data_IF_130533016561
#
_entry.id   IF_130533016561
#
_cell.length_a   1.000
_cell.length_b   1.000
_cell.length_c   1.000
_cell.angle_alpha   90.00
_cell.angle_beta   90.00
_cell.angle_gamma   90.00
#
_symmetry.space_group_name_H-M   'P 1'
#
loop_
_entity.id
_entity.type
_entity.pdbx_description
1 polymer ?
#
# COMPACT_ATOMS: atom_id res chain seq x y z
N UNK A 1 -1.27 -57.24 -43.78
CA UNK A 1 -2.34 -56.83 -42.51
C UNK A 1 -2.02 -57.84 -41.72
N UNK A 2 -1.25 -57.55 -40.53
CA UNK A 2 -1.69 -58.13 -39.21
C UNK A 2 -3.08 -57.89 -38.31
N UNK A 3 -3.60 -58.70 -38.44
CA UNK A 3 -5.07 -58.21 -37.98
C UNK A 3 -4.67 -58.87 -36.53
N UNK A 4 -4.61 -58.07 -35.36
CA UNK A 4 -4.16 -58.26 -34.10
C UNK A 4 -5.36 -58.50 -33.38
N UNK A 5 -5.74 -59.92 -33.21
CA UNK A 5 -7.06 -60.27 -32.18
C UNK A 5 -7.48 -59.33 -30.97
N UNK A 6 -8.74 -58.69 -30.65
CA UNK A 6 -9.03 -58.48 -29.76
C UNK A 6 -8.70 -59.29 -28.05
N UNK A 7 -7.66 -58.70 -27.29
CA UNK A 7 -7.05 -59.05 -26.24
C UNK A 7 -8.47 -58.80 -25.09
N UNK A 8 -8.66 -60.46 -24.79
CA UNK A 8 -10.13 -59.99 -23.72
C UNK A 8 -9.38 -59.69 -22.05
N UNK A 9 -10.43 -59.41 -21.71
CA UNK A 9 -9.94 -58.62 -20.00
C UNK A 9 -9.52 -59.55 -19.12
N UNK A 10 -10.32 -61.14 -19.44
CA UNK A 10 -10.39 -61.92 -18.35
C UNK A 10 -9.07 -62.67 -18.37
N UNK A 11 -8.02 -61.96 -19.13
CA UNK A 11 -6.94 -63.42 -19.33
C UNK A 11 -5.10 -62.60 -19.33
N UNK A 12 -5.37 -61.02 -19.24
CA UNK A 12 -4.49 -60.09 -18.74
C UNK A 12 -3.28 -61.11 -17.59
N UNK A 13 -3.61 -61.77 -16.77
CA UNK A 13 -3.01 -61.87 -15.41
C UNK A 13 -2.52 -63.00 -15.21
N UNK A 14 -3.17 -63.75 -16.58
CA UNK A 14 -2.29 -65.55 -16.06
C UNK A 14 -0.84 -65.98 -16.52
N UNK A 15 0.05 -65.56 -16.27
CA UNK A 15 1.37 -66.08 -15.91
C UNK A 15 1.53 -67.03 -16.59
N UNK A 16 0.69 -68.39 -17.15
CA UNK A 16 1.26 -69.20 -18.00
C UNK A 16 0.36 -69.13 -19.39
N UNK A 17 -0.24 -68.23 -19.71
CA UNK A 17 -0.47 -67.62 -21.24
C UNK A 17 0.75 -67.46 -21.96
N UNK A 18 1.69 -66.63 -21.20
CA UNK A 18 3.24 -65.60 -21.91
C UNK A 18 3.71 -67.19 -22.63
N UNK A 19 4.45 -67.95 -21.57
CA UNK A 19 5.14 -69.67 -22.53
C UNK A 19 4.71 -69.67 -23.09
N UNK A 20 3.14 -70.09 -23.18
CA UNK A 20 2.68 -70.98 -23.79
C UNK A 20 2.02 -70.09 -25.31
N UNK A 21 1.97 -68.75 -24.98
CA UNK A 21 1.93 -68.03 -26.82
C UNK A 21 3.45 -67.93 -27.17
N UNK A 22 4.25 -68.00 -26.52
CA UNK A 22 6.10 -68.20 -26.46
C UNK A 22 5.98 -69.60 -27.43
N UNK A 23 6.09 -70.85 -26.47
CA UNK A 23 5.78 -72.08 -27.35
C UNK A 23 4.95 -72.16 -28.43
N UNK A 24 3.86 -71.29 -28.43
CA UNK A 24 3.00 -71.76 -29.97
C UNK A 24 3.67 -70.88 -30.96
N UNK A 25 4.03 -69.83 -31.04
CA UNK A 25 5.00 -68.69 -31.82
C UNK A 25 5.94 -69.80 -32.50
N UNK A 26 6.73 -70.25 -31.17
CA UNK A 26 7.98 -71.07 -31.78
C UNK A 26 7.76 -72.22 -32.57
N UNK A 27 6.50 -73.12 -32.20
CA UNK A 27 6.01 -74.68 -32.67
C UNK A 27 5.58 -74.25 -34.25
N UNK A 28 5.02 -72.67 -34.08
CA UNK A 28 4.30 -72.01 -35.38
C UNK A 28 5.76 -71.87 -37.06
N UNK A 29 6.42 -71.18 -36.26
CA UNK A 29 7.85 -70.60 -36.91
C UNK A 29 8.43 -71.88 -37.29
N UNK A 30 8.67 -73.15 -36.57
CA UNK A 30 9.17 -74.72 -36.83
C UNK A 30 8.29 -74.96 -37.87
N UNK A 31 6.97 -75.21 -37.65
CA UNK A 31 6.00 -75.81 -38.83
C UNK A 31 6.08 -74.61 -40.26
N UNK A 32 6.78 -73.62 -40.04
CA UNK A 32 6.57 -72.74 -40.80
C UNK A 32 7.96 -73.06 -42.06
N UNK A 33 8.62 -72.90 -41.29
CA UNK A 33 10.33 -73.47 -41.75
C UNK A 33 10.01 -74.97 -42.37
N UNK A 34 9.35 -75.96 -41.37
CA UNK A 34 9.46 -76.96 -42.29
C UNK A 34 8.82 -77.61 -43.43
N UNK A 35 7.53 -76.54 -43.56
CA UNK A 35 6.66 -76.43 -44.52
C UNK A 35 7.45 -75.59 -45.67
N UNK A 36 8.26 -74.66 -45.64
CA UNK A 36 9.22 -73.94 -46.77
C UNK A 36 10.20 -75.18 -46.86
N UNK A 37 10.79 -76.00 -46.26
CA UNK A 37 12.05 -77.15 -46.99
C UNK A 37 10.79 -78.07 -47.48
N UNK A 38 9.85 -78.79 -47.03
CA UNK A 38 9.03 -79.16 -47.57
C UNK A 38 9.01 -78.89 -48.93
N UNK A 39 8.27 -77.75 -48.97
CA UNK A 39 8.15 -77.30 -50.56
C UNK A 39 9.06 -76.92 -51.44
N UNK A 40 10.75 -76.66 -51.06
CA UNK A 40 11.80 -76.14 -51.73
C UNK A 40 11.92 -77.97 -52.23
N UNK A 41 11.89 -78.81 -51.61
CA UNK A 41 12.00 -80.52 -51.59
C UNK A 41 10.88 -80.95 -52.26
N UNK A 42 9.97 -80.42 -52.11
CA UNK A 42 8.61 -80.95 -53.54
C UNK A 42 9.17 -80.33 -54.86
N UNK A 43 9.45 -79.16 -55.14
CA UNK A 43 10.03 -78.44 -56.23
C UNK A 43 11.17 -79.02 -56.77
N UNK A 44 11.88 -79.48 -55.99
CA UNK A 44 12.84 -80.02 -56.66
C UNK A 44 13.13 -81.42 -56.84
N UNK A 45 12.47 -82.22 -56.24
CA UNK A 45 11.83 -83.43 -56.67
C UNK A 45 10.91 -83.60 -58.14
N UNK A 46 10.09 -82.30 -58.04
CA UNK A 46 9.40 -82.09 -59.61
C UNK A 46 10.26 -82.44 -60.46
N UNK A 47 11.03 -81.05 -60.53
CA UNK A 47 11.82 -80.79 -61.40
C UNK A 47 13.08 -82.05 -61.65
N UNK A 48 13.24 -82.74 -61.20
CA UNK A 48 14.20 -83.68 -61.24
C UNK A 48 12.97 -84.87 -61.61
N UNK A 49 12.11 -85.17 -61.54
CA UNK A 49 11.11 -85.91 -62.46
C UNK A 49 10.79 -85.43 -63.53
N UNK A 50 10.89 -84.65 -63.77
CA UNK A 50 10.60 -83.46 -65.80
C UNK A 50 11.66 -83.34 -66.14
N UNK A 51 13.23 -83.47 -65.65
CA UNK A 51 14.13 -83.40 -66.08
C UNK A 51 14.25 -84.92 -66.44
N UNK A 52 14.21 -86.14 -65.68
CA UNK A 52 14.10 -87.39 -65.82
C UNK A 52 12.99 -88.22 -66.72
N UNK A 53 11.93 -87.38 -66.78
CA UNK A 53 10.98 -87.76 -68.13
C UNK A 53 11.43 -87.43 -69.54
N UNK A 54 12.58 -85.89 -69.52
CA UNK A 54 12.77 -85.51 -70.63
C UNK A 54 14.06 -86.29 -71.22
N UNK A 55 14.80 -86.95 -70.21
CA UNK A 55 15.91 -87.84 -70.94
C UNK A 55 15.62 -88.90 -71.23
N UNK A 56 14.60 -89.49 -70.42
CA UNK A 56 14.11 -90.63 -70.82
C UNK A 56 12.89 -90.80 -72.08
N UNK A 57 12.59 -89.60 -72.58
CA UNK A 57 11.74 -89.10 -73.89
C UNK A 57 12.87 -89.28 -74.54
N UNK A 58 14.13 -87.83 -74.39
CA UNK A 58 15.04 -87.94 -75.77
C UNK A 58 16.13 -89.68 -75.77
N UNK A 59 16.07 -90.24 -74.87
CA UNK A 59 16.49 -91.61 -74.99
C UNK A 59 15.89 -92.87 -75.98
N UNK A 60 14.64 -92.74 -75.60
CA UNK A 60 13.51 -93.24 -76.31
C UNK A 60 13.76 -92.48 -77.93
N UNK A 61 13.49 -91.35 -78.13
CA UNK A 61 13.57 -90.88 -79.86
C UNK A 61 15.19 -90.94 -79.88
N UNK A 62 16.23 -90.68 -79.76
CA UNK A 62 17.54 -91.45 -79.84
C UNK A 62 17.34 -93.31 -80.20
N UNK A 63 17.17 -93.76 -79.66
CA UNK A 63 17.02 -95.07 -80.01
C UNK A 63 16.11 -95.82 -81.00
N UNK A 64 14.96 -94.83 -81.20
CA UNK A 64 14.22 -95.26 -82.68
C UNK A 64 14.88 -94.07 -83.87
N UNK A 65 15.62 -93.59 -83.63
CA UNK A 65 16.52 -92.90 -84.61
C UNK A 65 17.37 -93.42 -85.26
N UNK A 66 18.28 -94.27 -84.14
CA UNK A 66 19.34 -95.48 -84.35
C UNK A 66 18.62 -96.41 -84.91
N UNK A 67 17.35 -96.97 -84.55
CA UNK A 67 16.36 -97.96 -85.20
C UNK A 67 16.47 -97.92 -86.45
N UNK A 68 15.83 -96.39 -86.94
CA UNK A 68 15.66 -96.34 -88.32
C UNK A 68 16.64 -96.23 -89.18
N UNK A 69 17.70 -95.76 -89.05
CA UNK A 69 18.69 -95.71 -89.52
C UNK A 69 19.69 -96.83 -90.24
N UNK A 70 19.67 -97.56 -88.95
CA UNK A 70 20.42 -99.00 -89.21
C UNK A 70 19.60 -100.25 -89.09
N UNK A 71 19.12 -100.95 -89.53
CA UNK A 71 17.59 -101.71 -89.33
C UNK A 71 18.58 -103.32 -88.97
N UNK A 72 19.69 -103.55 -89.09
CA UNK A 72 20.32 -104.75 -89.45
C UNK A 72 21.18 -105.27 -88.16
N UNK A 73 21.57 -103.84 -87.21
CA UNK A 73 22.69 -103.99 -86.63
C UNK A 73 22.50 -103.85 -84.96
N UNK A 74 22.52 -105.48 -84.72
CA UNK A 74 22.21 -105.42 -82.94
C UNK A 74 23.62 -105.22 -82.17
N UNK A 75 23.18 -103.84 -81.68
CA UNK A 75 24.89 -103.42 -80.87
C UNK A 75 25.10 -104.18 -79.52
N UNK A 76 24.23 -105.63 -79.46
CA UNK A 76 24.67 -106.35 -78.03
C UNK A 76 26.05 -107.21 -77.87
N UNK A 77 27.32 -107.09 -78.82
CA UNK A 77 28.31 -107.81 -78.75
C UNK A 77 29.30 -106.85 -78.46
N UNK A 78 30.26 -106.59 -77.99
CA UNK A 78 31.67 -105.73 -77.92
C UNK A 78 32.39 -106.53 -78.74
N UNK A 79 32.45 -105.77 -79.55
CA UNK A 79 33.89 -105.89 -80.72
C UNK A 79 33.46 -105.89 -82.05
N UNK A 80 32.42 -105.57 -82.26
CA UNK A 80 31.74 -105.33 -84.15
C UNK A 80 32.22 -104.36 -84.79
N UNK A 81 33.13 -103.77 -85.80
CA UNK A 81 33.31 -102.95 -86.69
C UNK A 81 32.30 -102.65 -87.20
N UNK A 82 32.04 -101.05 -87.14
CA UNK A 82 30.90 -100.88 -88.32
C UNK A 82 32.00 -100.72 -90.02
N UNK A 83 30.56 -101.01 -90.85
CA UNK A 83 31.12 -100.59 -92.11
C UNK A 83 31.25 -99.19 -92.83
N UNK A 84 32.42 -98.91 -93.10
CA UNK A 84 32.72 -97.42 -93.26
C UNK A 84 32.06 -96.50 -93.52
N UNK A 85 30.81 -97.21 -94.40
CA UNK A 85 29.56 -96.29 -95.40
C UNK A 85 28.47 -96.17 -93.81
N UNK A 86 28.59 -97.19 -92.94
CA UNK A 86 27.19 -96.97 -91.91
C UNK A 86 27.95 -96.03 -90.79
N UNK A 87 29.67 -95.74 -90.80
CA UNK A 87 29.95 -94.50 -89.91
C UNK A 87 29.77 -93.43 -90.83
N UNK A 88 29.75 -93.26 -92.00
CA UNK A 88 29.83 -92.33 -92.44
C UNK A 88 27.90 -91.88 -92.42
N UNK A 89 26.72 -92.65 -92.59
CA UNK A 89 25.70 -92.61 -92.61
C UNK A 89 25.69 -91.66 -91.15
N UNK A 90 26.37 -92.82 -90.37
CA UNK A 90 25.71 -92.18 -88.64
C UNK A 90 26.78 -90.69 -88.38
N UNK A 91 27.59 -90.34 -89.48
CA UNK A 91 28.76 -89.00 -88.68
C UNK A 91 27.89 -88.18 -89.79
N UNK A 92 27.01 -88.53 -90.66
CA UNK A 92 26.11 -87.29 -91.48
C UNK A 92 25.34 -87.02 -90.35
N UNK A 93 24.67 -87.76 -90.18
CA UNK A 93 23.08 -87.66 -89.32
C UNK A 93 23.53 -86.63 -87.96
N UNK A 94 24.55 -87.33 -87.53
CA UNK A 94 25.34 -86.47 -86.25
C UNK A 94 25.99 -85.17 -86.64
N UNK A 95 26.00 -84.88 -87.52
CA UNK A 95 26.40 -83.80 -88.22
C UNK A 95 25.03 -82.91 -88.78
N UNK A 96 24.30 -83.16 -89.68
CA UNK A 96 22.99 -82.59 -89.38
C UNK A 96 22.43 -82.25 -88.35
N UNK A 97 22.03 -83.24 -87.73
CA UNK A 97 21.63 -83.01 -85.95
C UNK A 97 22.48 -81.99 -85.25
N UNK A 98 23.49 -81.59 -85.01
CA UNK A 98 24.62 -81.12 -84.69
C UNK A 98 24.18 -79.65 -85.30
N UNK A 99 24.09 -79.47 -86.79
CA UNK A 99 23.68 -78.56 -87.41
C UNK A 99 22.11 -77.97 -87.11
N UNK A 100 21.42 -78.27 -86.91
CA UNK A 100 20.03 -78.56 -86.60
C UNK A 100 19.49 -78.27 -84.52
N UNK A 101 20.30 -78.65 -84.06
CA UNK A 101 20.72 -78.12 -82.71
C UNK A 101 21.06 -76.79 -82.71
N UNK A 102 21.97 -76.93 -83.09
CA UNK A 102 22.26 -75.34 -83.03
C UNK A 102 21.86 -73.63 -83.70
N UNK A 103 20.95 -74.40 -84.84
CA UNK A 103 20.28 -73.63 -85.47
C UNK A 103 19.04 -73.02 -84.10
N UNK A 104 18.91 -74.50 -83.35
CA UNK A 104 17.66 -74.12 -82.78
C UNK A 104 17.92 -72.82 -81.53
N UNK A 105 19.47 -73.69 -81.13
CA UNK A 105 19.86 -72.75 -79.80
C UNK A 105 19.90 -71.39 -80.38
N UNK A 106 20.92 -71.05 -81.27
CA UNK A 106 20.97 -69.77 -82.01
C UNK A 106 19.33 -68.89 -82.00
N UNK A 107 18.33 -69.48 -82.59
CA UNK A 107 16.97 -69.01 -82.28
C UNK A 107 16.47 -69.03 -81.11
N UNK A 108 16.75 -69.76 -79.83
CA UNK A 108 16.11 -69.68 -78.58
C UNK A 108 16.83 -68.51 -78.19
N UNK A 109 18.71 -68.50 -78.52
CA UNK A 109 19.14 -67.32 -77.94
C UNK A 109 18.52 -66.04 -78.23
N UNK A 110 18.09 -66.12 -79.20
CA UNK A 110 17.95 -64.91 -80.06
C UNK A 110 16.76 -63.80 -79.19
N UNK A 111 16.15 -65.28 -79.09
CA UNK A 111 14.40 -64.73 -79.09
C UNK A 111 14.24 -64.60 -77.05
N UNK A 112 15.28 -65.10 -76.25
CA UNK A 112 15.47 -65.10 -75.14
C UNK A 112 16.04 -63.70 -74.61
N UNK A 113 16.94 -63.36 -75.89
CA UNK A 113 17.84 -62.14 -75.78
C UNK A 113 16.87 -60.99 -76.05
N UNK A 114 15.77 -60.81 -76.98
CA UNK A 114 14.86 -60.14 -77.42
C UNK A 114 14.30 -60.12 -76.15
N UNK A 115 13.33 -61.27 -75.01
CA UNK A 115 12.80 -61.16 -74.29
C UNK A 115 13.60 -60.59 -72.67
N UNK A 116 14.81 -60.99 -72.56
CA UNK A 116 15.30 -59.94 -71.92
C UNK A 116 15.56 -58.35 -71.62
N UNK A 117 15.53 -57.93 -73.17
CA UNK A 117 15.94 -56.55 -73.37
C UNK A 117 14.53 -56.22 -72.62
N UNK A 118 13.59 -56.60 -73.56
CA UNK A 118 11.79 -56.04 -73.30
C UNK A 118 11.80 -56.02 -71.93
N UNK A 119 12.21 -56.93 -70.91
CA UNK A 119 12.15 -56.78 -69.53
C UNK A 119 13.06 -56.09 -68.83
N UNK A 120 14.01 -55.76 -69.20
CA UNK A 120 15.02 -54.24 -69.18
C UNK A 120 14.16 -53.40 -69.26
N UNK A 121 14.01 -52.98 -70.45
CA UNK A 121 13.02 -52.11 -70.43
C UNK A 121 11.89 -51.76 -70.40
N UNK A 122 11.12 -52.51 -69.45
CA UNK A 122 9.84 -52.52 -68.70
C UNK A 122 10.80 -52.34 -67.19
N UNK A 123 11.63 -53.29 -66.82
CA UNK A 123 12.26 -52.44 -65.48
C UNK A 123 12.39 -50.93 -65.52
N UNK A 124 13.40 -50.39 -66.64
CA UNK A 124 13.59 -49.11 -66.46
C UNK A 124 12.51 -48.27 -66.64
N UNK A 125 11.59 -48.41 -67.09
CA UNK A 125 9.81 -47.69 -67.21
C UNK A 125 8.95 -47.36 -66.05
N UNK A 126 9.68 -48.52 -65.09
CA UNK A 126 9.00 -48.64 -63.81
C UNK A 126 9.61 -47.75 -62.75
N UNK A 127 11.02 -48.37 -62.88
CA UNK A 127 11.88 -47.44 -62.28
C UNK A 127 12.34 -46.12 -62.26
N UNK A 128 11.47 -45.56 -63.69
CA UNK A 128 11.59 -44.14 -64.19
C UNK A 128 10.30 -43.70 -63.51
N UNK A 129 9.13 -44.57 -63.36
CA UNK A 129 7.84 -44.09 -62.67
C UNK A 129 7.78 -44.21 -61.08
N UNK A 130 8.73 -45.03 -60.47
CA UNK A 130 9.14 -44.97 -59.12
C UNK A 130 9.28 -43.58 -58.56
N UNK A 131 10.40 -43.37 -59.33
CA UNK A 131 11.22 -42.01 -59.24
C UNK A 131 10.34 -40.80 -59.52
N UNK A 132 9.63 -40.31 -60.03
CA UNK A 132 8.48 -39.61 -60.39
C UNK A 132 7.61 -39.44 -59.41
N UNK A 133 7.06 -40.57 -59.16
CA UNK A 133 5.97 -40.60 -58.39
C UNK A 133 6.69 -40.30 -57.05
N UNK A 134 7.99 -41.15 -56.09
CA UNK A 134 8.87 -40.14 -55.43
C UNK A 134 9.21 -38.93 -54.94
N UNK A 135 9.36 -38.34 -56.05
CA UNK A 135 9.96 -37.28 -56.56
C UNK A 135 8.17 -36.00 -56.35
N UNK A 136 7.67 -36.17 -56.54
CA UNK A 136 6.27 -35.90 -56.46
C UNK A 136 5.92 -35.94 -54.73
N UNK A 137 5.63 -37.09 -54.60
CA UNK A 137 5.45 -37.11 -53.09
C UNK A 137 6.38 -36.33 -52.17
N UNK A 138 7.81 -36.84 -52.26
CA UNK A 138 8.14 -35.59 -51.40
C UNK A 138 8.20 -34.32 -52.15
N UNK A 139 8.04 -33.42 -53.08
CA UNK A 139 7.49 -32.16 -53.29
C UNK A 139 5.90 -31.51 -52.31
N UNK A 140 5.13 -32.95 -52.66
CA UNK A 140 3.99 -32.68 -51.62
C UNK A 140 4.22 -32.32 -50.33
N UNK A 141 4.74 -33.59 -49.70
CA UNK A 141 5.25 -33.45 -48.25
C UNK A 141 6.30 -32.27 -47.91
N UNK A 142 6.80 -31.32 -48.60
CA UNK A 142 7.88 -30.56 -48.66
C UNK A 142 7.01 -29.21 -48.18
N UNK A 143 5.96 -29.07 -49.16
CA UNK A 143 4.77 -28.11 -49.01
C UNK A 143 3.66 -27.82 -47.94
N UNK A 144 3.27 -29.56 -47.62
CA UNK A 144 2.51 -29.67 -46.48
C UNK A 144 3.54 -29.26 -45.44
N UNK A 145 4.58 -29.68 -45.14
CA UNK A 145 5.35 -29.44 -43.89
C UNK A 145 6.13 -28.08 -43.77
N UNK A 146 5.83 -27.33 -44.66
CA UNK A 146 6.27 -25.47 -44.83
C UNK A 146 4.54 -24.79 -44.14
N UNK A 147 3.51 -25.11 -45.15
CA UNK A 147 2.55 -24.84 -44.26
C UNK A 147 1.90 -25.44 -43.36
N UNK A 148 2.15 -26.48 -42.52
CA UNK A 148 1.79 -26.84 -40.85
C UNK A 148 3.17 -25.51 -40.30
N UNK A 149 4.23 -25.72 -40.88
CA UNK A 149 5.14 -24.60 -40.04
C UNK A 149 4.73 -23.62 -40.30
N UNK A 150 3.92 -22.86 -41.11
CA UNK A 150 3.67 -21.52 -41.20
C UNK A 150 2.67 -21.16 -40.24
N UNK A 151 1.69 -22.65 -40.49
CA UNK A 151 0.17 -22.27 -39.36
C UNK A 151 0.82 -22.13 -37.98
N UNK A 152 1.46 -23.28 -37.32
CA UNK A 152 2.22 -23.48 -36.23
C UNK A 152 3.01 -21.87 -35.71
N UNK A 153 3.15 -21.79 -36.45
CA UNK A 153 4.01 -20.43 -36.10
C UNK A 153 3.14 -19.01 -36.40
N UNK A 154 2.42 -19.12 -37.05
CA UNK A 154 1.16 -18.14 -36.69
C UNK A 154 0.36 -18.30 -35.25
N UNK A 155 -0.07 -19.29 -35.23
CA UNK A 155 -0.64 -20.15 -34.07
C UNK A 155 -0.26 -19.68 -33.06
N UNK A 156 1.16 -19.95 -32.88
CA UNK A 156 1.98 -19.29 -31.67
C UNK A 156 2.26 -18.02 -31.46
N UNK A 157 2.36 -17.26 -32.65
CA UNK A 157 2.79 -15.97 -32.17
C UNK A 157 0.90 -15.06 -31.60
N UNK A 158 0.02 -15.95 -32.50
CA UNK A 158 -1.52 -15.04 -31.94
C UNK A 158 -1.64 -15.32 -30.43
N UNK A 159 -1.41 -16.58 -29.79
CA UNK A 159 -1.41 -17.16 -28.61
C UNK A 159 -0.39 -15.98 -27.83
N UNK A 160 1.16 -15.79 -28.29
CA UNK A 160 1.45 -15.17 -27.37
C UNK A 160 1.38 -13.58 -27.42
N UNK A 161 1.02 -12.76 -28.81
CA UNK A 161 0.17 -11.53 -29.10
C UNK A 161 -1.21 -11.55 -27.59
N UNK A 162 -2.00 -13.08 -27.25
CA UNK A 162 -2.96 -12.95 -26.64
C UNK A 162 -2.74 -12.98 -24.84
N UNK A 163 -1.38 -13.76 -24.64
CA UNK A 163 -0.71 -13.47 -23.67
C UNK A 163 0.02 -12.58 -22.81
N UNK A 164 0.08 -11.93 -24.06
CA UNK A 164 1.26 -10.29 -23.70
C UNK A 164 0.00 -9.52 -23.62
N UNK A 165 -1.09 -9.39 -23.86
CA UNK A 165 -2.18 -8.23 -23.61
C UNK A 165 -2.78 -9.11 -22.47
N UNK A 166 -3.36 -10.25 -22.49
CA UNK A 166 -3.77 -10.90 -21.02
C UNK A 166 -2.69 -10.22 -19.89
N UNK A 167 -1.97 -10.21 -19.80
CA UNK A 167 -0.76 -10.04 -18.78
C UNK A 167 -0.12 -8.73 -18.00
N UNK A 168 -0.13 -8.09 -19.91
CA UNK A 168 -0.80 -6.35 -19.35
C UNK A 168 -1.25 -5.65 -18.63
N UNK A 169 -2.73 -6.55 -19.09
CA UNK A 169 -4.09 -6.08 -18.42
C UNK A 169 -4.30 -6.37 -17.00
N UNK A 170 -3.66 -7.30 -16.72
CA UNK A 170 -3.69 -8.11 -15.26
C UNK A 170 -2.54 -6.99 -14.34
N UNK A 171 -0.98 -6.82 -15.02
CA UNK A 171 -0.74 -5.69 -14.82
C UNK A 171 -1.00 -4.43 -14.25
N UNK A 172 -1.81 -3.76 -15.32
CA UNK A 172 -2.35 -2.64 -14.83
C UNK A 172 -3.73 -2.82 -14.02
N UNK A 173 -4.45 -3.42 -13.95
CA UNK A 173 -5.19 -4.24 -13.13
C UNK A 173 -4.64 -3.88 -11.39
N UNK A 174 -3.52 -4.93 -11.32
CA UNK A 174 -2.60 -4.77 -10.10
C UNK A 174 -2.38 -3.22 -9.60
N UNK A 175 -1.61 -2.59 -10.62
CA UNK A 175 -0.92 -1.55 -10.45
C UNK A 175 -2.19 -0.83 -9.91
N UNK A 176 -3.66 -0.80 -10.69
CA UNK A 176 -5.01 -0.05 -10.16
C UNK A 176 -5.35 -0.07 -8.60
N UNK A 177 -5.72 -1.23 -8.56
CA UNK A 177 -5.88 -1.64 -7.11
C UNK A 177 -4.50 -0.92 -6.10
N UNK A 178 -3.37 -1.35 -6.27
CA UNK A 178 -2.21 -0.55 -5.42
C UNK A 178 -2.23 1.14 -5.07
N UNK A 179 -2.33 1.57 -6.61
CA UNK A 179 -2.88 2.51 -6.39
C UNK A 179 -3.99 3.50 -5.68
N UNK A 180 -4.97 2.52 -5.62
CA UNK A 180 -6.46 3.26 -4.92
C UNK A 180 -6.02 2.68 -3.41
N UNK A 181 -5.53 1.90 -3.19
CA UNK A 181 -5.23 1.25 -1.69
C UNK A 181 -4.19 2.17 -1.44
N UNK A 182 -3.25 2.97 -1.94
CA UNK A 182 -2.70 3.79 -1.45
C UNK A 182 -3.20 5.29 -1.52
N UNK A 183 -3.82 5.40 -2.11
CA UNK A 183 -4.60 6.83 -1.93
C UNK A 183 -5.57 6.58 -0.75
N UNK A 184 -6.12 5.35 -0.82
CA UNK A 184 -6.92 5.20 0.81
C UNK A 184 -6.27 5.32 1.58
N UNK A 185 -5.25 4.45 1.99
CA UNK A 185 -4.36 4.63 2.91
C UNK A 185 -3.28 6.10 3.49
N UNK A 186 -3.35 6.75 2.15
CA UNK A 186 -2.61 8.26 2.47
C UNK A 186 -4.02 9.16 2.88
N UNK A 187 -5.19 8.92 2.13
CA UNK A 187 -6.33 10.06 2.42
C UNK A 187 -6.96 10.03 4.23
N UNK A 188 -6.77 8.55 4.55
CA UNK A 188 -6.80 8.09 5.99
C UNK A 188 -5.69 8.51 6.93
N UNK A 189 -4.61 8.65 6.53
CA UNK A 189 -3.51 9.81 7.33
C UNK A 189 -3.88 10.79 7.72
N UNK A 190 -3.95 11.29 6.05
CA UNK A 190 -4.21 12.92 6.38
C UNK A 190 -5.53 13.20 6.78
N UNK A 191 -6.13 12.49 6.71
CA UNK A 191 -7.43 12.63 7.82
C UNK A 191 -7.33 13.12 9.35
N UNK A 192 -6.38 11.49 9.58
CA UNK A 192 -5.88 11.73 11.10
C UNK A 192 -4.97 12.79 11.98
N UNK A 193 -4.36 13.09 10.80
CA UNK A 193 -3.51 14.27 11.02
C UNK A 193 -4.29 15.29 10.69
N UNK A 194 -5.03 15.50 10.05
CA UNK A 194 -6.10 17.01 10.32
C UNK A 194 -6.93 16.95 11.53
N UNK A 195 -7.10 15.69 12.10
CA UNK A 195 -8.26 15.56 13.23
C UNK A 195 -7.19 16.26 14.58
N UNK A 196 -5.95 15.14 14.54
CA UNK A 196 -4.56 15.50 15.82
C UNK A 196 -4.38 17.10 15.63
N UNK A 197 -4.21 17.96 14.27
CA UNK A 197 -3.64 19.27 14.67
C UNK A 197 -4.86 20.13 15.20
N UNK A 198 -6.28 19.46 14.75
CA UNK A 198 -7.11 20.56 15.16
C UNK A 198 -7.65 20.34 16.88
N UNK A 199 -7.03 18.88 16.91
CA UNK A 199 -7.38 18.91 18.79
C UNK A 199 -6.28 19.36 19.12
N UNK A 200 -4.66 19.47 18.72
CA UNK A 200 -3.64 20.51 19.58
C UNK A 200 -3.86 21.90 19.44
N UNK A 201 -4.83 22.21 18.69
CA UNK A 201 -4.73 24.04 18.31
C UNK A 201 -6.35 24.16 18.95
N UNK A 202 -6.93 23.33 18.78
CA UNK A 202 -8.51 23.79 20.02
C UNK A 202 -7.98 23.47 21.46
N UNK A 203 -7.14 22.99 21.58
CA UNK A 203 -6.74 22.84 23.36
C UNK A 203 -5.93 23.95 23.39
N UNK A 204 -4.96 24.43 22.79
CA UNK A 204 -4.03 25.27 22.46
C UNK A 204 -5.28 26.70 22.62
N UNK A 205 -6.17 26.67 21.71
CA UNK A 205 -6.88 27.92 22.05
C UNK A 205 -7.99 27.96 23.78
N UNK A 206 -8.70 26.77 23.57
CA UNK A 206 -9.42 26.85 25.01
C UNK A 206 -8.27 27.19 26.09
N UNK A 207 -6.73 26.74 26.12
CA UNK A 207 -6.04 27.07 27.43
C UNK A 207 -5.94 28.65 26.63
N UNK A 208 -5.69 29.38 26.41
CA UNK A 208 -5.36 30.45 26.30
C UNK A 208 -6.96 31.39 26.49
N UNK A 209 -7.93 30.92 26.06
CA UNK A 209 -9.29 31.51 26.30
C UNK A 209 -9.68 31.21 28.06
N UNK A 210 -9.22 30.67 28.42
CA UNK A 210 -9.22 30.28 29.77
C UNK A 210 -7.93 31.46 31.03
N UNK A 211 -6.95 31.69 30.21
CA UNK A 211 -5.86 32.41 30.53
C UNK A 211 -6.76 33.91 30.43
N UNK A 212 -7.42 33.97 29.52
CA UNK A 212 -7.94 35.48 29.23
C UNK A 212 -9.36 35.36 30.31
N UNK A 213 -10.13 34.50 29.59
CA UNK A 213 -11.18 34.32 31.38
C UNK A 213 -10.32 34.66 32.62
N UNK A 214 -9.47 34.16 33.19
CA UNK A 214 -8.92 34.44 34.47
C UNK A 214 -8.36 35.58 34.54
N UNK A 215 -7.87 36.11 34.02
CA UNK A 215 -7.61 38.01 33.46
C UNK A 215 -8.69 38.86 33.56
N UNK A 216 -9.74 38.50 33.02
CA UNK A 216 -10.96 38.97 32.97
C UNK A 216 -11.67 39.42 34.19
N UNK A 217 -11.40 37.79 35.24
CA UNK A 217 -12.17 37.91 36.16
C UNK A 217 -11.20 38.60 37.42
N UNK A 218 -9.49 38.55 37.03
CA UNK A 218 -8.66 39.15 37.95
C UNK A 218 -8.85 40.80 38.16
N UNK A 219 -9.39 41.02 37.09
CA UNK A 219 -9.36 42.96 36.50
C UNK A 219 -10.45 42.69 37.27
N UNK A 220 -11.33 42.36 36.81
CA UNK A 220 -13.03 42.84 37.35
C UNK A 220 -12.79 42.86 39.02
N UNK A 221 -12.39 41.86 40.22
CA UNK A 221 -12.34 41.43 41.26
C UNK A 221 -11.27 42.76 41.81
N UNK A 222 -9.74 43.45 40.87
CA UNK A 222 -9.22 44.83 41.13
C UNK A 222 -9.74 45.64 40.88
N UNK A 223 -10.60 45.74 40.04
CA UNK A 223 -11.15 47.22 39.63
C UNK A 223 -11.98 47.31 41.19
N UNK A 224 -13.07 46.45 41.38
CA UNK A 224 -13.53 46.67 43.36
C UNK A 224 -13.04 47.08 44.01
N UNK A 225 -11.96 46.12 44.13
CA UNK A 225 -10.86 47.00 45.52
C UNK A 225 -10.34 48.19 44.95
N UNK A 226 -10.23 48.62 44.14
CA UNK A 226 -9.32 49.91 43.60
C UNK A 226 -10.54 50.90 43.61
N UNK A 227 -11.87 50.80 43.18
CA UNK A 227 -13.09 51.19 43.78
C UNK A 227 -13.47 51.78 44.82
N UNK A 228 -13.17 50.58 46.20
CA UNK A 228 -13.61 50.97 47.22
C UNK A 228 -12.08 51.46 48.16
N UNK A 229 -11.05 51.26 47.53
CA UNK A 229 -9.77 52.17 47.95
C UNK A 229 -9.95 53.34 47.50
N UNK A 230 -10.21 53.96 46.50
CA UNK A 230 -10.99 55.25 46.03
C UNK A 230 -11.55 55.83 46.99
N UNK A 231 -12.62 55.38 47.61
CA UNK A 231 -14.08 55.80 48.20
C UNK A 231 -12.93 55.95 49.41
N UNK A 232 -12.54 54.96 50.08
CA UNK A 232 -11.73 55.29 51.16
C UNK A 232 -10.95 56.24 51.16
N UNK A 233 -9.86 56.20 50.56
CA UNK A 233 -8.99 57.24 50.22
C UNK A 233 -9.59 59.44 50.26
N UNK A 234 -10.50 59.18 48.98
CA UNK A 234 -11.49 60.32 49.16
C UNK A 234 -12.29 60.87 50.34
N UNK A 235 -12.75 59.76 51.25
CA UNK A 235 -13.15 59.94 52.26
C UNK A 235 -11.86 60.43 53.65
N UNK A 236 -11.27 60.04 53.77
CA UNK A 236 -10.27 60.07 54.26
C UNK A 236 -9.40 61.44 54.08
N UNK A 237 -9.16 62.00 52.77
CA UNK A 237 -9.02 63.39 52.33
C UNK A 237 -10.04 64.19 52.61
N UNK A 238 -10.84 63.93 52.70
CA UNK A 238 -12.68 64.86 53.28
C UNK A 238 -12.18 65.05 54.71
N UNK A 239 -12.18 63.83 55.63
CA UNK A 239 -11.90 64.03 56.89
C UNK A 239 -10.84 64.63 57.44
N UNK A 240 -9.80 64.40 56.85
CA UNK A 240 -8.21 65.50 56.49
C UNK A 240 -8.68 66.77 56.55
N UNK A 241 -9.16 67.54 55.49
CA UNK A 241 -9.87 68.63 55.23
C UNK A 241 -10.73 69.20 56.10
N UNK A 242 -11.74 68.29 56.67
CA UNK A 242 -12.51 69.14 57.87
C UNK A 242 -11.25 69.40 58.86
N UNK A 243 -10.53 68.04 58.88
CA UNK A 243 -10.16 68.65 60.62
C UNK A 243 -8.93 69.83 60.63
N UNK A 244 -8.04 69.72 59.11
CA UNK A 244 -7.48 71.08 59.02
C UNK A 244 -8.50 72.22 59.13
N UNK A 245 -9.36 72.16 58.29
CA UNK A 245 -10.40 73.53 58.35
C UNK A 245 -10.90 74.09 60.55
N UNK A 246 -11.31 72.90 61.31
CA UNK A 246 -11.48 72.68 62.43
C UNK A 246 -9.68 73.24 63.12
N UNK A 247 -9.03 72.99 63.07
CA UNK A 247 -7.46 72.93 63.63
C UNK A 247 -7.02 74.70 63.22
N UNK A 248 -7.13 74.92 62.12
CA UNK A 248 -5.98 76.39 61.67
C UNK A 248 -7.26 76.92 60.92
N UNK A 249 -8.54 76.92 60.57
CA UNK A 249 -9.19 77.51 59.95
C UNK A 249 -9.54 78.26 58.54
N UNK A 250 -10.08 78.59 57.99
CA UNK A 250 -10.19 79.45 56.61
C UNK A 250 -8.58 79.95 56.18
N UNK A 251 -7.92 80.25 55.08
CA UNK A 251 -6.90 81.15 54.66
C UNK A 251 -7.37 82.33 54.84
N UNK A 252 -8.50 82.70 54.91
CA UNK A 252 -9.02 84.10 54.74
C UNK A 252 -9.01 84.97 55.90
N UNK A 253 -8.02 84.42 56.98
CA UNK A 253 -8.34 85.42 58.14
C UNK A 253 -9.35 85.91 58.75
N UNK A 254 -10.44 84.54 58.73
CA UNK A 254 -11.76 86.07 59.33
C UNK A 254 -11.46 85.03 61.20
N UNK A 255 -11.41 85.91 62.25
CA UNK A 255 -11.66 85.30 63.39
C UNK A 255 -13.13 84.92 63.70
N UNK A 256 -13.56 84.64 63.38
CA UNK A 256 -15.23 84.46 63.50
C UNK A 256 -15.73 82.90 63.70
N UNK A 257 -16.96 82.55 63.62
CA UNK A 257 -17.40 81.35 63.98
C UNK A 257 -17.22 80.68 62.35
N UNK A 258 -16.63 79.75 62.33
CA UNK A 258 -16.75 79.21 60.80
C UNK A 258 -18.21 77.73 60.56
N UNK A 259 -18.76 78.23 59.26
CA UNK A 259 -20.18 77.23 58.99
C UNK A 259 -19.32 75.76 58.41
N UNK A 260 -19.63 74.27 58.98
CA UNK A 260 -18.97 73.02 58.53
C UNK A 260 -19.90 72.89 57.38
N UNK A 261 -20.68 73.24 57.08
CA UNK A 261 -21.67 72.78 55.73
C UNK A 261 -20.89 72.06 54.28
N UNK A 262 -19.78 73.36 54.21
CA UNK A 262 -19.18 72.92 52.89
C UNK A 262 -18.11 71.54 53.33
N UNK A 263 -17.82 71.43 54.22
CA UNK A 263 -16.33 70.34 54.85
C UNK A 263 -17.44 68.98 55.12
N UNK A 264 -18.86 68.94 55.41
CA UNK A 264 -19.72 67.93 55.57
C UNK A 264 -20.18 67.65 54.65
N UNK A 265 -20.20 68.55 53.55
CA UNK A 265 -20.95 68.05 52.21
C UNK A 265 -19.88 67.26 51.36
N UNK A 266 -18.70 67.45 51.57
CA UNK A 266 -17.62 67.27 50.83
C UNK A 266 -17.42 65.90 51.66
N UNK A 267 -16.91 65.17 52.70
CA UNK A 267 -17.00 64.12 53.69
C UNK A 267 -18.82 63.04 53.54
N UNK A 268 -20.10 63.65 53.17
CA UNK A 268 -21.37 63.02 52.36
C UNK A 268 -21.32 62.30 50.58
N UNK A 269 -20.12 63.67 49.93
CA UNK A 269 -19.95 63.13 49.03
C UNK A 269 -18.53 62.25 48.44
N UNK A 270 -17.66 62.01 49.27
CA UNK A 270 -16.79 60.82 49.05
C UNK A 270 -17.26 59.80 49.53
N UNK A 271 -18.32 59.22 50.47
CA UNK A 271 -18.49 58.04 50.75
C UNK A 271 -20.17 58.04 50.43
N UNK A 272 -20.39 57.93 49.26
CA UNK A 272 -21.99 57.45 49.06
C UNK A 272 -22.27 56.16 49.39
N UNK A 273 -21.52 55.34 49.50
CA UNK A 273 -21.76 53.93 49.78
C UNK A 273 -21.53 53.36 50.94
N UNK A 274 -21.34 54.44 51.61
CA UNK A 274 -20.97 53.85 53.28
C UNK A 274 -22.26 54.07 54.42
N UNK A 275 -22.38 53.11 55.16
CA UNK A 275 -23.70 53.49 55.97
C UNK A 275 -23.56 53.85 57.19
N UNK A 276 -22.34 53.98 57.74
CA UNK A 276 -21.85 54.93 58.82
C UNK A 276 -21.68 56.06 58.81
N UNK A 277 -20.96 56.58 57.61
CA UNK A 277 -20.91 58.06 57.36
C UNK A 277 -22.17 59.01 57.54
N UNK A 278 -23.37 58.86 57.11
CA UNK A 278 -24.64 59.55 57.34
C UNK A 278 -24.82 59.60 58.58
N UNK A 279 -25.07 58.56 59.52
CA UNK A 279 -24.75 58.39 60.73
C UNK A 279 -23.93 58.96 61.87
N UNK A 280 -22.60 59.70 61.70
CA UNK A 280 -22.13 60.27 62.24
C UNK A 280 -22.21 61.50 61.81
N UNK A 281 -22.65 61.75 60.62
CA UNK A 281 -22.57 63.08 60.08
C UNK A 281 -24.13 63.76 60.78
N UNK A 282 -25.33 63.16 60.84
CA UNK A 282 -26.36 62.93 61.77
C UNK A 282 -26.32 63.24 63.11
N UNK A 283 -25.32 62.78 63.90
CA UNK A 283 -24.74 63.35 65.26
C UNK A 283 -24.55 64.68 65.30
N UNK A 284 -23.62 65.25 64.49
CA UNK A 284 -23.10 66.66 64.66
C UNK A 284 -24.64 67.89 64.74
N UNK A 285 -24.39 68.42 65.57
CA UNK A 285 -25.52 69.67 66.08
C UNK A 285 -25.59 70.68 64.65
N UNK A 286 -26.88 70.67 64.39
CA UNK A 286 -27.55 71.96 63.37
C UNK A 286 -26.57 73.37 63.45
N UNK A 287 -26.77 73.59 65.05
CA UNK A 287 -25.95 74.64 65.61
C UNK A 287 -24.41 74.66 65.25
N UNK A 288 -23.93 73.72 64.65
CA UNK A 288 -22.33 73.74 64.42
C UNK A 288 -22.30 73.59 62.94
N UNK A 289 -23.26 73.68 62.18
CA UNK A 289 -23.34 73.63 60.68
C UNK A 289 -23.90 74.88 60.29
N UNK A 290 -24.81 75.22 60.96
CA UNK A 290 -25.32 76.92 60.42
C UNK A 290 -24.65 78.33 61.17
N UNK A 291 -24.16 77.97 62.75
CA UNK A 291 -23.71 79.39 63.45
C UNK A 291 -22.36 78.87 62.95
N UNK A 292 -21.62 77.73 62.87
CA UNK A 292 -19.97 77.37 62.59
C UNK A 292 -19.16 77.28 63.95
N UNK A 293 -17.96 76.65 63.82
CA UNK A 293 -17.34 76.08 65.39
C UNK A 293 -15.80 77.25 64.73
N UNK A 294 -15.55 77.72 66.19
CA UNK A 294 -14.38 78.37 66.27
C UNK A 294 -12.99 77.29 66.09
N UNK A 295 -12.61 78.18 65.33
CA UNK A 295 -11.47 77.08 64.88
C UNK A 295 -10.08 77.14 66.12
N UNK A 296 -9.50 76.09 66.51
CA UNK A 296 -8.66 75.89 67.57
C UNK A 296 -7.66 77.04 67.60
N UNK A 297 -7.31 77.15 66.61
CA UNK A 297 -6.07 78.74 66.64
C UNK A 297 -6.59 79.44 67.40
N UNK A 298 -7.87 80.08 66.82
CA UNK A 298 -8.91 81.01 67.12
C UNK A 298 -9.59 80.95 68.56
N UNK A 299 -9.53 79.77 69.10
CA UNK A 299 -9.95 80.08 70.64
C UNK A 299 -8.67 80.11 71.32
N UNK A 300 -7.46 79.20 70.85
CA UNK A 300 -6.29 79.83 71.92
C UNK A 300 -5.93 81.29 71.83
N UNK A 301 -5.69 81.74 70.44
CA UNK A 301 -5.50 83.54 70.17
C UNK A 301 -6.74 83.77 71.13
N UNK A 302 -7.96 83.66 71.11
CA UNK A 302 -9.10 84.43 71.78
C UNK A 302 -8.68 84.33 73.80
N UNK A 303 -8.11 83.58 73.77
CA UNK A 303 -8.70 82.69 75.17
C UNK A 303 -6.97 83.63 75.65
N UNK A 304 -5.99 83.67 75.30
CA UNK A 304 -4.78 84.45 75.52
C UNK A 304 -5.30 85.97 75.71
N UNK A 305 -6.13 86.72 74.82
CA UNK A 305 -6.74 87.81 74.88
C UNK A 305 -7.72 87.93 76.13
N UNK A 306 -8.64 86.89 76.42
CA UNK A 306 -9.47 87.14 77.47
C UNK A 306 -8.60 87.00 79.01
N UNK A 307 -7.40 86.00 79.10
CA UNK A 307 -6.55 85.65 80.48
C UNK A 307 -5.55 87.19 80.07
N UNK A 308 -5.50 87.55 79.25
CA UNK A 308 -4.88 89.51 79.14
C UNK A 308 -5.74 90.59 79.70
N UNK A 309 -7.71 90.25 79.85
CA UNK A 309 -8.52 90.93 80.15
C UNK A 309 -8.68 90.39 81.56
N UNK A 310 -8.70 89.37 81.43
CA UNK A 310 -8.77 89.26 83.23
C UNK A 310 -7.77 89.45 84.10
N UNK A 311 -6.74 89.53 83.41
CA UNK A 311 -5.18 90.08 84.62
C UNK A 311 -5.70 91.45 85.04
N UNK A 312 -5.88 92.19 83.64
CA UNK A 312 -6.51 93.55 83.85
C UNK A 312 -7.35 93.67 84.88
N UNK A 313 -8.91 93.17 84.82
CA UNK A 313 -9.71 93.31 86.00
C UNK A 313 -9.62 92.43 86.93
N UNK A 314 -8.16 91.95 87.66
CA UNK A 314 -8.30 90.79 88.15
C UNK A 314 -8.88 91.68 89.80
N UNK A 315 -8.42 92.88 90.30
CA UNK A 315 -8.04 93.10 91.29
C UNK A 315 -10.36 93.55 91.71
N UNK A 316 -10.87 93.94 91.01
CA UNK A 316 -12.19 94.19 90.90
C UNK A 316 -12.71 92.92 91.46
N UNK A 317 -14.10 93.36 92.44
CA UNK A 317 -14.61 92.20 93.24
C UNK A 317 -15.84 92.51 92.80
N UNK A 318 -17.01 91.66 92.31
CA UNK A 318 -18.47 91.77 91.60
C UNK A 318 -19.33 92.32 93.08
N UNK A 319 -18.80 92.10 94.51
CA UNK A 319 -19.69 92.32 95.53
C UNK A 319 -19.91 93.53 96.07
N UNK A 320 -18.94 95.38 95.32
CA UNK A 320 -19.07 96.39 95.31
C UNK A 320 -19.17 97.35 94.55
N UNK A 321 -19.53 98.35 94.11
CA UNK A 321 -19.34 99.72 93.17
C UNK A 321 -18.34 99.90 92.76
N UNK A 322 -17.26 99.42 92.28
CA UNK A 322 -15.57 99.51 92.10
C UNK A 322 -15.64 100.81 91.57
N UNK A 323 -15.11 101.64 91.94
CA UNK A 323 -14.64 103.14 91.63
C UNK A 323 -13.59 102.95 90.88
N UNK A 324 -13.76 104.06 89.71
CA UNK A 324 -12.92 104.16 88.10
C UNK A 324 -11.53 104.26 88.64
N UNK A 325 -10.85 104.70 89.91
CA UNK A 325 -9.53 104.57 90.25
C UNK A 325 -9.03 102.88 90.44
N UNK A 326 -10.03 102.56 90.77
CA UNK A 326 -10.07 101.05 91.02
C UNK A 326 -9.51 99.97 89.86
N UNK A 327 -9.96 100.43 88.60
CA UNK A 327 -10.23 100.39 87.18
C UNK A 327 -8.56 100.25 87.16
N UNK A 328 -8.08 101.30 87.48
CA UNK A 328 -6.94 102.02 87.10
C UNK A 328 -5.59 101.67 87.70
N UNK A 329 -6.21 101.53 88.63
CA UNK A 329 -5.12 100.15 89.70
C UNK A 329 -4.75 98.64 89.16
N UNK A 330 -6.15 98.63 89.30
CA UNK A 330 -6.14 96.81 88.34
C UNK A 330 -5.11 96.67 86.83
N UNK A 331 -5.40 97.70 86.23
CA UNK A 331 -4.75 98.28 85.09
C UNK A 331 -3.27 97.93 84.80
N UNK A 332 -2.67 98.70 86.18
CA UNK A 332 -1.15 98.97 86.72
C UNK A 332 -0.41 98.01 87.04
N UNK A 333 -1.31 97.49 87.96
CA UNK A 333 -0.92 95.80 88.67
C UNK A 333 -0.30 95.08 87.23
N UNK A 334 -1.70 94.69 86.16
CA UNK A 334 -1.43 93.37 85.45
C UNK A 334 -0.23 94.34 84.58
N UNK A 335 0.12 95.25 84.29
CA UNK A 335 1.54 95.48 83.96
C UNK A 335 2.77 94.73 84.62
N UNK A 336 2.68 95.16 85.76
CA UNK A 336 3.98 94.62 87.01
C UNK A 336 4.04 92.89 87.33
N UNK A 337 3.09 92.74 87.34
CA UNK A 337 2.73 91.32 87.44
C UNK A 337 3.27 90.19 86.49
N UNK A 338 4.49 89.48 86.55
CA UNK A 338 4.83 88.50 85.85
C UNK A 338 4.32 87.22 86.05
N UNK A 339 3.52 86.77 85.48
CA UNK A 339 3.26 85.25 85.55
C UNK A 339 4.21 84.12 85.39
N UNK A 340 4.41 83.38 86.04
CA UNK A 340 5.32 82.14 85.01
C UNK A 340 4.60 81.20 84.64
N UNK A 341 4.63 81.08 82.97
CA UNK A 341 3.55 80.47 81.98
C UNK A 341 4.23 79.39 81.73
N UNK A 342 4.30 78.08 82.45
CA UNK A 342 3.89 76.76 81.95
C UNK A 342 3.08 75.85 82.60
N UNK A 343 2.04 75.70 82.08
CA UNK A 343 1.00 74.21 81.85
C UNK A 343 2.33 73.01 82.02
N UNK A 344 2.01 72.17 83.44
CA UNK A 344 2.79 70.78 83.65
C UNK A 344 2.46 70.29 82.51
N UNK A 345 3.30 69.36 81.55
CA UNK A 345 3.31 68.30 80.84
C UNK A 345 2.39 67.64 81.11
N UNK A 346 2.37 67.38 82.22
CA UNK A 346 1.47 65.83 82.78
C UNK A 346 -0.12 66.12 81.88
N UNK A 347 -0.72 67.53 81.97
CA UNK A 347 -1.97 67.56 81.84
C UNK A 347 -2.07 67.95 80.10
N UNK A 348 -1.64 67.89 79.10
CA UNK A 348 -1.07 67.90 77.94
C UNK A 348 -1.32 66.64 77.15
N UNK A 349 -0.48 65.48 78.03
CA UNK A 349 -0.64 64.36 77.71
C UNK A 349 -1.46 63.09 78.18
N UNK A 350 -2.58 63.65 78.72
CA UNK A 350 -3.89 62.94 79.10
C UNK A 350 -4.75 62.77 78.12
N UNK A 351 -4.78 63.75 76.91
CA UNK A 351 -5.42 63.91 76.07
C UNK A 351 -5.21 63.49 74.47
N UNK A 352 -3.95 62.81 74.33
CA UNK A 352 -3.46 62.19 72.93
C UNK A 352 -3.79 60.54 73.51
N UNK A 353 -4.58 60.45 74.93
CA UNK A 353 -4.66 58.65 74.90
C UNK A 353 -6.48 58.52 74.69
N UNK A 354 -7.20 59.46 74.36
CA UNK A 354 -8.43 59.09 74.00
C UNK A 354 -8.68 58.91 72.56
N UNK A 355 -8.03 59.45 71.47
CA UNK A 355 -8.38 59.23 70.12
C UNK A 355 -8.06 58.17 69.96
#
# INVERSE_FOLDING_TARGET
CHQERPRNKDTQNNLAISPAEHAATVARDQLRNAESESRSAKEAAKTASDYKEAVEKARLHFQKEIEALLPDTKFSEPGQKLSEDELNLLLAHAHRKIENLTKAHVKMQATEHERAQMFQRQQERVAKDLERQRAELDATLEVKLVKQQEAFEHELQQQLRRQVAAHTEHLKEALEEQRQELNRMFGLEVEKKIIEERAQHNAALSSSVAKLQGMEEYLKARDELDRLSQQAKGLWLACQGLRHTLVHGPASGTSGPQSLTADVQLVERAAPMSPYVPLVLASIPEEALTRGVYPEVALKERFAHVERTCRRVALVDDQRPSSLLRYLASYLQSLCVIYPKELPEEELADEQRVL
#
